data_IF_574547452675
#
_entry.id   IF_574547452675
#
_cell.length_a   1.000
_cell.length_b   1.000
_cell.length_c   1.000
_cell.angle_alpha   90.00
_cell.angle_beta   90.00
_cell.angle_gamma   90.00
#
_symmetry.space_group_name_H-M   'P 1'
#
loop_
_entity.id
_entity.type
_entity.pdbx_description
1 polymer ?
#
# COMPACT_ATOMS: atom_id res chain seq x y z
N UNK A 1 34.15 -1.36 50.61
CA UNK A 1 33.28 -1.10 50.00
C UNK A 1 31.46 -1.80 50.43
N UNK A 2 31.03 0.04 50.86
CA UNK A 2 29.52 -0.35 51.33
C UNK A 2 28.40 -0.24 50.45
N UNK A 3 28.26 -1.41 50.71
CA UNK A 3 26.71 -2.31 50.61
C UNK A 3 25.18 -1.39 50.47
N UNK A 4 25.27 -0.82 49.14
CA UNK A 4 23.93 -0.28 49.43
C UNK A 4 22.61 -1.21 49.08
N UNK A 5 21.88 -1.18 50.06
CA UNK A 5 20.67 -1.71 50.37
C UNK A 5 19.51 -0.65 49.79
N UNK A 6 18.93 -1.60 48.48
CA UNK A 6 17.73 -0.87 48.09
C UNK A 6 16.73 -1.62 48.61
N UNK A 7 15.80 -0.87 49.28
CA UNK A 7 14.46 -1.13 49.73
C UNK A 7 13.11 -1.10 48.99
N UNK A 8 12.85 -1.97 48.39
CA UNK A 8 11.65 -1.82 47.57
C UNK A 8 10.00 -2.19 48.46
N UNK A 9 9.48 -1.09 48.88
CA UNK A 9 8.18 -1.28 49.71
C UNK A 9 6.97 -0.94 48.71
N UNK A 10 6.56 -2.37 48.81
CA UNK A 10 5.00 -2.46 47.74
C UNK A 10 3.67 -2.36 49.20
N UNK A 11 3.01 -1.49 49.31
CA UNK A 11 1.99 -1.32 50.10
C UNK A 11 1.15 -1.87 49.53
N UNK A 12 0.00 -2.59 50.23
CA UNK A 12 -1.25 -3.32 49.71
C UNK A 12 -2.14 -3.33 51.13
N UNK A 13 -3.17 -2.00 50.82
CA UNK A 13 -4.15 -1.62 51.78
C UNK A 13 -4.66 -2.79 52.13
N UNK A 14 -5.34 -3.33 53.07
CA UNK A 14 -5.79 -4.19 53.71
C UNK A 14 -5.62 -5.48 54.56
N UNK A 15 -5.34 -5.65 55.90
CA UNK A 15 -5.40 -6.67 56.63
C UNK A 15 -3.42 -6.83 56.94
N UNK A 16 -3.12 -7.32 58.34
CA UNK A 16 -1.78 -6.81 58.59
C UNK A 16 -1.15 -8.44 58.39
N UNK A 17 -0.35 -8.50 57.28
CA UNK A 17 0.76 -9.29 57.37
C UNK A 17 1.87 -8.91 57.10
N UNK A 18 2.51 -9.57 58.60
CA UNK A 18 3.76 -8.65 58.78
C UNK A 18 4.59 -9.11 57.59
N UNK A 19 4.86 -8.70 55.88
CA UNK A 19 6.10 -9.28 55.20
C UNK A 19 7.04 -9.31 55.21
N UNK A 20 7.78 -9.97 56.47
CA UNK A 20 9.74 -10.10 55.70
C UNK A 20 10.15 -9.82 54.34
N UNK A 21 10.92 -8.71 54.20
CA UNK A 21 11.52 -8.80 53.22
C UNK A 21 12.33 -9.28 52.91
N UNK A 22 12.70 -10.56 52.30
CA UNK A 22 13.49 -11.61 51.58
C UNK A 22 14.46 -10.69 50.94
N UNK A 23 15.66 -10.36 51.44
CA UNK A 23 17.03 -10.08 50.55
C UNK A 23 17.13 -10.66 49.27
N UNK A 24 16.10 -10.54 48.35
CA UNK A 24 16.61 -11.20 46.97
C UNK A 24 17.85 -10.46 46.38
N UNK A 25 18.57 -11.51 45.89
CA UNK A 25 19.78 -11.41 45.37
C UNK A 25 19.43 -10.50 43.85
N UNK A 26 20.35 -9.40 43.80
CA UNK A 26 19.95 -8.14 42.72
C UNK A 26 20.68 -9.28 41.52
N UNK A 27 20.21 -9.25 39.97
CA UNK A 27 20.43 -9.53 39.02
C UNK A 27 21.19 -8.76 38.32
N UNK A 28 22.48 -9.23 37.48
CA UNK A 28 23.57 -8.76 37.64
C UNK A 28 22.91 -7.62 36.15
N UNK A 29 21.83 -8.00 36.08
CA UNK A 29 21.80 -6.62 34.94
C UNK A 29 20.26 -7.26 34.96
N UNK A 30 19.50 -5.55 35.23
CA UNK A 30 17.90 -5.23 35.26
C UNK A 30 18.13 -5.03 33.78
N UNK A 31 17.29 -5.97 32.47
CA UNK A 31 16.60 -5.01 31.43
C UNK A 31 15.39 -4.65 31.18
N UNK A 32 15.71 -2.90 31.67
CA UNK A 32 14.58 -2.13 31.33
C UNK A 32 14.54 -2.17 30.10
N UNK A 33 13.72 -2.63 29.79
CA UNK A 33 13.41 -2.62 27.69
C UNK A 33 11.54 -3.04 28.55
N UNK A 34 11.12 -1.81 28.00
CA UNK A 34 9.58 -2.26 26.87
C UNK A 34 9.53 -3.18 25.73
N UNK A 35 9.28 -4.45 26.09
CA UNK A 35 9.07 -5.17 24.73
C UNK A 35 7.77 -4.26 24.13
N UNK A 36 8.19 -3.33 23.09
CA UNK A 36 7.37 -2.74 22.28
C UNK A 36 6.70 -3.85 21.33
N UNK A 37 5.52 -4.44 21.71
CA UNK A 37 4.51 -5.36 21.22
C UNK A 37 3.95 -4.30 19.72
N UNK A 38 4.64 -4.25 18.39
CA UNK A 38 4.40 -3.51 17.29
C UNK A 38 2.86 -4.38 16.77
N UNK A 39 1.80 -3.90 17.06
CA UNK A 39 0.72 -4.38 16.34
C UNK A 39 0.12 -4.21 15.11
N UNK A 40 0.90 -4.91 14.09
CA UNK A 40 -0.35 -4.55 12.80
C UNK A 40 -1.26 -4.08 12.96
N UNK A 41 -1.69 -3.29 12.26
CA UNK A 41 -2.87 -2.07 11.71
C UNK A 41 -3.91 -2.80 11.10
N UNK A 42 -4.83 -3.09 11.37
CA UNK A 42 -6.15 -4.01 10.56
C UNK A 42 -6.77 -2.60 9.83
N UNK A 43 -7.06 -2.88 8.66
CA UNK A 43 -7.98 -2.11 7.79
C UNK A 43 -9.24 -3.37 7.46
N UNK A 44 -10.37 -3.11 7.85
CA UNK A 44 -11.30 -4.16 7.80
C UNK A 44 -12.01 -3.73 5.88
N UNK A 45 -11.96 -4.37 5.07
CA UNK A 45 -12.22 -4.42 3.84
C UNK A 45 -13.27 -5.79 3.73
N UNK A 46 -14.26 -5.18 2.75
CA UNK A 46 -15.21 -5.90 2.78
C UNK A 46 -15.20 -7.44 1.83
N UNK A 47 -15.35 -8.14 1.62
CA UNK A 47 -15.71 -9.28 0.61
C UNK A 47 -16.70 -9.01 -0.48
N UNK A 48 -15.90 -9.68 -1.34
CA UNK A 48 -16.79 -9.11 -2.68
C UNK A 48 -16.77 -10.42 -4.23
N UNK A 49 -18.31 -10.36 -4.33
CA UNK A 49 -18.44 -11.97 -4.87
C UNK A 49 -17.31 -13.11 -4.76
N UNK A 50 -16.82 -13.33 -3.63
CA UNK A 50 -15.74 -14.51 -3.41
C UNK A 50 -14.23 -13.70 -3.52
N UNK A 51 -14.10 -12.27 -3.88
CA UNK A 51 -12.84 -11.91 -3.93
C UNK A 51 -13.08 -11.42 -2.80
N UNK A 52 -10.92 -11.20 -1.75
CA UNK A 52 -10.70 -10.77 -0.99
C UNK A 52 -10.40 -9.08 -1.53
N UNK A 53 -10.02 -8.00 -0.82
CA UNK A 53 -9.59 -6.74 -1.34
C UNK A 53 -8.12 -6.80 -0.56
N UNK A 54 -7.17 -7.07 -1.02
CA UNK A 54 -5.89 -7.30 -0.64
C UNK A 54 -4.96 -5.95 -0.77
N UNK A 55 -4.79 -5.46 0.47
CA UNK A 55 -3.68 -4.32 0.26
C UNK A 55 -2.29 -4.08 -0.21
N UNK A 56 -2.20 -3.92 -1.18
CA UNK A 56 -0.76 -3.93 -1.58
C UNK A 56 -0.05 -2.17 -1.99
N UNK A 57 1.14 -2.73 -1.86
CA UNK A 57 1.82 -1.14 -2.29
C UNK A 57 3.17 -1.63 -3.49
N UNK A 58 3.16 -1.73 -4.78
CA UNK A 58 3.55 -1.55 -6.04
C UNK A 58 5.03 -1.04 -6.39
N UNK A 59 5.14 0.21 -5.91
CA UNK A 59 6.35 0.93 -5.88
C UNK A 59 6.84 1.81 -4.73
N UNK A 60 7.93 0.65 -4.47
CA UNK A 60 8.80 0.98 -2.91
C UNK A 60 10.35 0.77 -3.51
N UNK A 61 11.27 1.82 -2.78
CA UNK A 61 12.82 1.55 -3.21
C UNK A 61 13.29 1.36 -1.72
N UNK A 62 14.42 0.68 -1.75
CA UNK A 62 15.41 0.41 -0.61
C UNK A 62 16.99 0.67 -1.10
N UNK A 63 18.08 0.26 0.02
CA UNK A 63 19.10 0.93 -0.12
C UNK A 63 19.69 0.41 -1.61
N UNK A 64 19.68 -0.35 -2.23
CA UNK A 64 19.93 -0.84 -3.59
C UNK A 64 19.63 -0.18 -4.37
N UNK A 65 18.46 0.75 -4.48
CA UNK A 65 18.65 1.93 -5.29
C UNK A 65 19.17 3.10 -4.13
N UNK A 66 18.30 4.11 -4.38
CA UNK A 66 18.31 5.73 -4.07
C UNK A 66 17.38 5.68 -2.70
N UNK A 67 16.63 4.66 -2.27
CA UNK A 67 16.48 4.43 -0.93
C UNK A 67 16.92 4.20 0.25
N UNK A 68 16.67 4.87 1.68
CA UNK A 68 17.90 4.84 2.60
C UNK A 68 17.35 3.54 3.59
N UNK A 69 16.29 2.62 3.32
CA UNK A 69 15.94 1.63 4.17
C UNK A 69 16.25 0.63 3.48
N UNK A 70 16.66 -0.68 4.18
CA UNK A 70 17.07 -1.69 4.18
C UNK A 70 15.44 -2.49 3.60
N UNK A 71 15.52 -4.17 2.61
CA UNK A 71 14.38 -4.57 1.84
C UNK A 71 13.85 -5.48 3.32
N UNK A 72 14.30 -5.74 4.30
CA UNK A 72 13.73 -6.06 5.33
C UNK A 72 12.96 -5.77 6.17
N UNK A 73 13.46 -4.30 6.20
CA UNK A 73 12.81 -3.32 7.25
C UNK A 73 11.47 -2.88 6.00
N UNK A 74 11.48 -2.30 4.80
CA UNK A 74 10.35 -2.30 3.78
C UNK A 74 8.93 -3.25 4.15
N UNK A 75 9.47 -4.67 4.59
CA UNK A 75 8.43 -6.09 4.77
C UNK A 75 8.16 -5.51 6.06
N UNK A 76 8.87 -5.35 7.13
CA UNK A 76 8.10 -4.47 8.87
C UNK A 76 7.47 -3.67 8.34
N UNK A 77 7.80 -2.45 7.88
CA UNK A 77 6.87 -1.49 7.74
C UNK A 77 5.52 -1.81 7.11
N UNK A 78 5.81 -2.72 6.09
CA UNK A 78 4.52 -3.00 5.73
C UNK A 78 3.38 -4.07 5.92
N UNK A 79 4.26 -5.21 7.02
CA UNK A 79 3.34 -5.72 7.71
C UNK A 79 2.97 -5.07 9.14
N UNK A 80 3.99 -3.51 9.58
CA UNK A 80 2.68 -3.13 10.99
C UNK A 80 1.77 -1.95 10.34
N UNK A 81 1.96 -1.93 9.10
CA UNK A 81 0.81 -0.59 8.70
C UNK A 81 -0.42 -1.74 7.60
N UNK A 82 -0.07 -2.91 8.34
CA UNK A 82 -1.09 -3.98 7.15
C UNK A 82 -1.19 -4.51 5.96
N UNK A 83 -0.29 -3.93 5.16
CA UNK A 83 -0.43 -4.36 3.93
C UNK A 83 -0.35 -5.75 3.66
N UNK A 84 -0.73 -6.24 2.25
CA UNK A 84 -1.05 -7.74 2.36
C UNK A 84 0.30 -8.12 1.06
N UNK A 85 0.84 -7.02 0.37
CA UNK A 85 1.74 -7.41 -0.53
C UNK A 85 2.51 -6.24 -0.49
N UNK A 86 3.84 -6.15 -1.10
CA UNK A 86 4.37 -4.75 -1.45
C UNK A 86 5.86 -5.51 -2.63
N UNK A 87 5.79 -4.51 -4.13
CA UNK A 87 6.55 -4.56 -4.61
C UNK A 87 8.07 -4.20 -3.89
N UNK A 88 9.25 -4.99 -4.43
CA UNK A 88 10.41 -4.29 -4.24
C UNK A 88 10.78 -3.89 -5.71
N UNK A 89 10.77 -2.30 -6.15
CA UNK A 89 11.30 -1.81 -7.28
C UNK A 89 12.13 -0.82 -7.78
N UNK A 90 13.18 -1.11 -6.94
CA UNK A 90 14.21 -0.24 -6.94
C UNK A 90 14.52 0.09 -8.29
N UNK A 91 15.68 1.12 -8.92
CA UNK A 91 15.87 2.34 -9.88
C UNK A 91 16.74 0.92 -10.75
N UNK A 92 16.66 0.26 -11.64
CA UNK A 92 17.78 -0.55 -12.74
C UNK A 92 19.23 0.58 -12.66
N UNK A 93 18.91 1.81 -13.11
CA UNK A 93 19.94 2.79 -13.38
C UNK A 93 20.40 3.39 -12.68
N UNK A 94 19.37 4.02 -11.58
CA UNK A 94 20.07 4.73 -10.24
C UNK A 94 20.28 4.20 -8.64
N UNK A 95 21.89 3.63 -9.21
CA UNK A 95 22.05 2.50 -8.01
C UNK A 95 22.96 3.19 -7.09
N UNK A 96 22.95 4.30 -6.21
CA UNK A 96 24.17 5.37 -5.80
C UNK A 96 25.13 4.61 -4.98
N UNK A 97 24.30 3.31 -3.79
CA UNK A 97 25.05 2.50 -2.90
C UNK A 97 25.59 1.68 -3.42
N UNK A 98 25.99 1.56 -4.95
CA UNK A 98 26.31 -0.24 -5.21
C UNK A 98 27.36 -0.51 -4.73
N UNK A 99 28.01 0.20 -4.77
CA UNK A 99 29.57 0.02 -4.15
C UNK A 99 29.79 -0.79 -2.88
N UNK A 100 28.57 -0.49 -2.12
CA UNK A 100 28.43 -0.94 -0.71
C UNK A 100 27.93 -2.09 -0.60
N UNK A 101 26.34 -2.30 -1.03
CA UNK A 101 25.18 -3.29 -1.50
C UNK A 101 25.46 -4.21 -2.48
N UNK A 102 26.50 -4.12 -3.37
CA UNK A 102 26.67 -5.56 -4.60
C UNK A 102 25.73 -4.54 -6.04
N UNK A 103 26.10 -5.31 -6.72
CA UNK A 103 25.90 -5.15 -7.78
C UNK A 103 24.57 -5.78 -8.92
N UNK A 104 24.17 -7.01 -7.82
CA UNK A 104 22.82 -7.56 -8.54
C UNK A 104 21.61 -6.97 -8.25
N UNK A 105 20.63 -6.79 -9.07
CA UNK A 105 19.40 -5.76 -9.30
C UNK A 105 18.17 -6.86 -8.52
N UNK A 106 18.67 -8.14 -8.17
CA UNK A 106 17.88 -9.05 -7.46
C UNK A 106 18.02 -9.48 -6.15
N UNK A 107 19.06 -8.82 -5.40
CA UNK A 107 19.62 -8.62 -4.26
C UNK A 107 18.46 -8.32 -3.01
N UNK A 108 18.09 -6.84 -3.58
CA UNK A 108 16.70 -6.75 -2.44
C UNK A 108 15.68 -7.70 -2.36
N UNK A 109 15.11 -8.14 -3.24
CA UNK A 109 13.96 -9.18 -3.14
C UNK A 109 14.64 -10.50 -2.20
N UNK A 110 15.83 -10.95 -2.93
CA UNK A 110 16.68 -12.51 -2.30
C UNK A 110 16.46 -11.70 -0.71
N UNK A 111 17.45 -10.34 -0.24
CA UNK A 111 17.36 -10.31 1.24
C UNK A 111 16.09 -9.76 1.81
N UNK A 112 14.95 -9.66 1.47
CA UNK A 112 13.56 -9.54 2.00
C UNK A 112 12.63 -11.16 2.03
N UNK A 113 12.93 -11.59 1.16
CA UNK A 113 11.89 -12.72 1.08
C UNK A 113 11.90 -13.47 1.98
N UNK A 114 12.74 -14.14 3.11
CA UNK A 114 12.70 -14.95 3.91
C UNK A 114 11.60 -14.06 4.97
N UNK A 115 12.28 -13.04 5.53
CA UNK A 115 11.12 -12.03 6.36
C UNK A 115 9.85 -11.46 5.80
N UNK A 116 9.49 -11.35 4.88
CA UNK A 116 8.55 -11.72 3.78
C UNK A 116 7.51 -12.95 3.90
N UNK A 117 8.29 -14.08 4.17
CA UNK A 117 7.73 -15.37 4.57
C UNK A 117 7.38 -15.31 5.94
N UNK A 118 7.98 -15.04 6.87
CA UNK A 118 8.24 -14.68 8.00
C UNK A 118 7.11 -13.58 8.33
N UNK A 119 6.81 -13.25 7.88
CA UNK A 119 5.46 -11.94 7.79
C UNK A 119 4.31 -12.18 7.67
N UNK A 120 4.13 -13.37 7.06
CA UNK A 120 3.07 -13.66 5.58
C UNK A 120 2.76 -12.39 4.63
N UNK A 121 3.77 -11.52 4.50
CA UNK A 121 3.87 -10.44 3.14
C UNK A 121 4.07 -11.69 1.51
N UNK A 122 3.02 -10.91 1.04
CA UNK A 122 3.28 -11.14 -0.48
C UNK A 122 4.54 -10.71 -1.31
N UNK A 123 5.38 -10.99 -1.39
CA UNK A 123 6.63 -10.25 -1.97
C UNK A 123 6.39 -10.58 -3.55
N UNK A 124 6.18 -9.35 -3.93
CA UNK A 124 6.65 -9.47 -5.31
C UNK A 124 8.08 -8.98 -5.66
N UNK A 125 8.73 -9.41 -6.62
CA UNK A 125 9.58 -9.23 -7.19
C UNK A 125 9.56 -8.33 -8.70
N UNK A 126 10.65 -7.13 -8.51
CA UNK A 126 10.23 -6.00 -9.67
C UNK A 126 11.24 -5.59 -9.72
N UNK A 127 11.44 -4.21 -10.58
CA UNK A 127 12.44 -3.30 -10.41
C UNK A 127 11.98 -2.13 -11.71
N UNK A 128 12.23 -0.59 -11.11
CA UNK A 128 11.85 0.50 -12.05
C UNK A 128 13.07 0.48 -13.52
N UNK A 129 12.68 0.73 -14.50
CA UNK A 129 13.14 0.60 -15.53
C UNK A 129 13.63 2.47 -15.60
N UNK A 130 14.15 3.33 -15.04
CA UNK A 130 13.94 4.66 -15.14
C UNK A 130 14.63 5.35 -16.26
N UNK A 131 13.65 6.52 -16.63
CA UNK A 131 14.55 7.34 -17.72
C UNK A 131 13.85 8.57 -17.64
N UNK A 132 14.22 9.73 -18.33
CA UNK A 132 14.11 10.72 -18.92
C UNK A 132 12.25 10.78 -19.06
N UNK A 133 11.11 11.86 -19.07
CA UNK A 133 10.19 11.55 -20.09
C UNK A 133 10.72 12.18 -21.16
N UNK A 134 10.04 11.99 -22.03
CA UNK A 134 9.32 10.21 -22.24
C UNK A 134 10.21 9.17 -22.65
N UNK A 135 10.23 8.11 -22.02
CA UNK A 135 8.92 7.47 -21.43
C UNK A 135 8.29 7.95 -20.05
N UNK A 136 9.64 8.08 -19.33
CA UNK A 136 9.54 8.23 -17.68
C UNK A 136 9.65 6.75 -17.16
N UNK A 137 9.48 6.62 -15.95
CA UNK A 137 9.69 5.78 -15.34
C UNK A 137 8.87 4.55 -15.52
N UNK A 138 9.26 3.03 -15.51
CA UNK A 138 8.41 2.17 -15.96
C UNK A 138 8.74 0.80 -14.51
N UNK A 139 8.02 0.54 -14.12
CA UNK A 139 7.98 -0.39 -13.03
C UNK A 139 7.38 -1.41 -13.93
N UNK A 140 8.13 -2.55 -13.91
CA UNK A 140 8.42 -3.95 -14.38
C UNK A 140 8.04 -5.18 -13.21
N UNK A 141 6.84 -5.54 -12.56
CA UNK A 141 6.37 -6.53 -12.12
C UNK A 141 6.27 -7.97 -12.12
N UNK A 142 6.27 -8.59 -11.02
CA UNK A 142 6.60 -10.64 -11.48
C UNK A 142 7.62 -10.76 -12.27
N UNK A 143 8.82 -10.26 -12.30
CA UNK A 143 9.65 -10.65 -13.18
C UNK A 143 10.45 -12.04 -12.09
N UNK A 144 11.22 -12.95 -13.17
CA UNK A 144 12.26 -13.85 -12.56
C UNK A 144 13.40 -13.17 -12.34
N UNK A 145 13.77 -12.19 -13.37
CA UNK A 145 15.38 -11.86 -13.21
C UNK A 145 15.30 -9.94 -13.14
N UNK A 146 15.56 -9.37 -12.69
CA UNK A 146 15.71 -8.36 -12.78
C UNK A 146 16.76 -8.10 -13.52
N UNK A 147 17.93 -8.25 -13.16
CA UNK A 147 19.12 -8.29 -13.84
C UNK A 147 18.89 -8.24 -15.58
N UNK A 148 17.87 -8.73 -15.91
CA UNK A 148 17.58 -8.99 -17.35
C UNK A 148 17.28 -7.39 -17.77
N UNK A 149 16.42 -6.35 -17.05
CA UNK A 149 16.31 -5.53 -17.11
C UNK A 149 17.41 -4.02 -17.11
N UNK A 150 18.46 -4.47 -16.89
CA UNK A 150 19.91 -3.61 -17.00
C UNK A 150 20.33 -4.08 -18.22
N UNK A 151 19.47 -2.74 -19.12
CA UNK A 151 19.68 -2.54 -20.99
C UNK A 151 19.91 -0.85 -21.06
N UNK A 152 21.02 -0.47 -22.03
CA UNK A 152 21.07 0.34 -22.31
C UNK A 152 20.33 1.10 -23.32
N UNK A 153 19.18 0.38 -23.68
CA UNK A 153 18.29 1.11 -25.00
C UNK A 153 16.63 0.55 -23.86
N UNK A 154 16.12 1.43 -23.50
CA UNK A 154 15.12 1.31 -22.76
C UNK A 154 13.95 0.39 -23.35
N UNK A 155 13.41 0.35 -24.34
CA UNK A 155 12.47 -0.38 -25.57
C UNK A 155 13.14 -2.42 -25.14
N UNK A 156 14.51 -2.33 -25.12
CA UNK A 156 15.14 -3.45 -24.84
C UNK A 156 14.79 -3.84 -23.56
N UNK A 157 14.96 -2.94 -22.37
CA UNK A 157 14.40 -3.30 -21.09
C UNK A 157 13.13 -3.61 -20.69
N UNK A 158 11.95 -2.97 -21.59
CA UNK A 158 10.80 -3.22 -21.54
C UNK A 158 10.58 -4.76 -22.18
N UNK A 159 11.10 -5.13 -23.53
CA UNK A 159 11.16 -6.50 -23.91
C UNK A 159 11.78 -7.11 -22.97
N UNK A 160 12.44 -6.96 -22.67
CA UNK A 160 12.87 -8.17 -21.73
C UNK A 160 11.83 -8.27 -20.24
N UNK A 161 11.83 -7.19 -19.86
CA UNK A 161 10.11 -7.29 -19.06
C UNK A 161 9.40 -8.03 -19.63
N UNK A 162 9.08 -7.74 -20.84
CA UNK A 162 7.62 -8.56 -21.64
C UNK A 162 8.06 -9.68 -21.53
N UNK A 163 9.31 -10.36 -21.99
CA UNK A 163 9.68 -11.69 -22.38
C UNK A 163 9.40 -12.57 -21.23
N UNK A 164 9.54 -11.81 -19.84
CA UNK A 164 9.34 -12.74 -18.39
C UNK A 164 7.87 -12.68 -18.62
N UNK A 165 6.75 -12.44 -18.89
CA UNK A 165 5.76 -12.19 -18.90
C UNK A 165 5.15 -10.79 -17.68
N UNK A 166 5.93 -10.11 -17.43
CA UNK A 166 5.59 -8.73 -16.32
C UNK A 166 4.46 -8.38 -16.49
N UNK A 167 4.50 -7.73 -15.30
CA UNK A 167 3.02 -6.82 -15.63
C UNK A 167 3.96 -5.31 -15.83
N UNK A 168 3.68 -4.33 -16.76
CA UNK A 168 4.36 -3.31 -16.85
C UNK A 168 3.61 -1.89 -16.56
N UNK A 169 3.73 -1.18 -15.35
CA UNK A 169 3.09 0.19 -15.21
C UNK A 169 3.69 1.36 -15.56
N UNK A 170 3.06 2.02 -16.61
CA UNK A 170 3.79 3.44 -15.74
C UNK A 170 3.75 4.34 -14.69
N UNK A 171 4.62 4.62 -14.01
CA UNK A 171 5.31 5.33 -12.88
C UNK A 171 4.72 7.29 -13.16
N UNK A 172 4.14 7.96 -11.94
CA UNK A 172 4.27 9.26 -11.77
C UNK A 172 4.01 9.83 -12.91
N UNK A 173 3.42 9.70 -13.62
CA UNK A 173 2.91 10.96 -14.68
C UNK A 173 3.33 12.20 -14.63
N UNK A 174 3.36 12.65 -13.85
CA UNK A 174 3.88 14.01 -13.87
C UNK A 174 4.74 14.60 -13.19
N UNK A 175 5.54 13.56 -12.63
CA UNK A 175 7.13 13.14 -11.92
C UNK A 175 8.25 14.44 -12.94
N UNK A 176 8.70 15.71 -12.81
CA UNK A 176 9.70 16.22 -13.17
C UNK A 176 9.39 17.13 -14.77
N UNK A 177 7.75 17.14 -14.90
CA UNK A 177 7.47 17.18 -15.66
C UNK A 177 6.61 18.95 -15.99
N UNK A 178 5.99 19.24 -16.64
CA UNK A 178 5.17 21.12 -16.99
C UNK A 178 3.43 20.71 -16.99
N UNK A 179 4.02 19.31 -17.78
CA UNK A 179 2.20 19.16 -18.15
C UNK A 179 2.73 17.59 -18.80
N UNK A 180 1.51 17.10 -18.19
CA UNK A 180 1.09 15.66 -18.22
C UNK A 180 0.46 15.17 -19.77
N UNK A 181 1.45 14.36 -20.64
CA UNK A 181 1.30 14.05 -21.90
C UNK A 181 1.58 12.54 -22.06
N UNK A 182 0.13 12.13 -23.01
CA UNK A 182 0.40 10.87 -23.28
C UNK A 182 1.28 11.21 -24.68
N UNK A 183 2.35 10.31 -24.85
CA UNK A 183 3.91 10.21 -25.65
C UNK A 183 3.82 9.36 -26.80
N UNK A 184 3.51 9.65 -27.96
CA UNK A 184 4.12 8.64 -28.84
C UNK A 184 4.37 6.75 -28.28
N UNK A 185 5.66 7.21 -27.62
CA UNK A 185 6.12 6.15 -26.63
C UNK A 185 5.08 5.11 -25.90
N UNK A 186 4.57 6.45 -24.86
CA UNK A 186 3.30 5.20 -24.58
C UNK A 186 1.97 4.53 -25.62
N UNK A 187 1.64 5.54 -26.39
CA UNK A 187 0.51 5.18 -27.52
C UNK A 187 1.56 3.30 -28.26
N UNK A 188 2.90 3.40 -28.68
CA UNK A 188 3.35 2.59 -29.33
C UNK A 188 3.30 1.01 -28.24
N UNK A 189 3.62 1.57 -26.56
CA UNK A 189 3.47 0.62 -25.69
C UNK A 189 2.26 -0.04 -25.59
N UNK A 190 1.47 0.72 -25.46
CA UNK A 190 0.26 0.66 -25.17
C UNK A 190 -0.86 -0.66 -26.37
N UNK A 191 -0.47 -0.06 -27.66
CA UNK A 191 -0.71 -1.04 -29.30
C UNK A 191 -0.02 -2.15 -29.03
N UNK A 192 1.08 -2.54 -28.40
CA UNK A 192 2.16 -3.77 -28.26
C UNK A 192 1.27 -4.49 -27.12
N UNK A 193 0.56 -3.87 -26.64
CA UNK A 193 -0.03 -4.72 -24.87
C UNK A 193 1.04 -4.92 -23.93
N UNK A 194 2.23 -3.78 -24.16
CA UNK A 194 3.29 -3.62 -23.35
C UNK A 194 3.11 -3.03 -22.23
N UNK A 195 2.29 -1.99 -22.08
CA UNK A 195 1.56 -1.16 -21.13
C UNK A 195 0.35 -1.33 -20.88
N UNK A 196 0.16 -2.10 -19.48
CA UNK A 196 -0.97 -2.39 -18.95
C UNK A 196 -1.37 -1.94 -17.29
N UNK A 197 -0.50 -0.89 -16.37
CA UNK A 197 -1.40 -0.30 -15.87
C UNK A 197 -0.54 1.20 -15.88
N UNK A 198 -1.09 2.29 -14.64
CA UNK A 198 -0.45 3.98 -14.58
C UNK A 198 -0.84 3.81 -13.30
N UNK A 199 -0.28 4.51 -12.50
CA UNK A 199 -0.06 5.60 -11.62
C UNK A 199 -1.07 6.26 -11.70
N UNK A 200 -2.24 6.72 -10.83
CA UNK A 200 -3.03 7.53 -10.68
C UNK A 200 -2.82 8.66 -9.32
N UNK A 201 -2.17 7.86 -8.66
CA UNK A 201 -1.69 8.66 -7.04
C UNK A 201 -0.58 8.19 -7.06
N UNK A 202 0.53 9.03 -6.37
CA UNK A 202 1.67 8.40 -6.06
C UNK A 202 2.47 9.57 -5.15
N UNK A 203 2.98 8.89 -4.02
CA UNK A 203 3.32 9.86 -2.74
C UNK A 203 1.93 10.35 -2.29
N UNK A 204 1.85 12.01 -2.77
CA UNK A 204 1.30 13.02 -2.10
C UNK A 204 0.81 13.32 -3.90
N UNK A 205 0.93 13.08 -4.68
CA UNK A 205 0.25 13.52 -5.74
C UNK A 205 -0.90 12.81 -6.70
N UNK A 206 -1.75 13.37 -7.19
CA UNK A 206 -2.95 12.73 -7.91
C UNK A 206 -2.65 13.20 -9.11
N UNK A 207 -3.30 12.42 -10.22
CA UNK A 207 -2.77 12.31 -11.61
C UNK A 207 -4.34 12.53 -12.36
N UNK A 208 -5.18 13.49 -12.34
CA UNK A 208 -6.55 13.36 -13.02
C UNK A 208 -6.61 12.98 -14.31
N UNK A 209 -5.93 13.40 -14.84
CA UNK A 209 -5.29 13.26 -16.58
C UNK A 209 -5.08 11.43 -16.51
N UNK A 210 -4.18 10.98 -15.74
CA UNK A 210 -3.73 9.40 -15.89
C UNK A 210 -4.77 8.71 -15.47
N UNK A 211 -6.14 8.74 -14.36
CA UNK A 211 -7.14 8.34 -14.11
C UNK A 211 -8.00 8.19 -15.68
N UNK A 212 -8.11 9.61 -16.42
CA UNK A 212 -8.76 9.70 -18.06
C UNK A 212 -8.16 8.45 -18.74
N UNK A 213 -6.88 8.29 -19.22
CA UNK A 213 -6.52 7.39 -20.01
C UNK A 213 -6.56 6.17 -19.25
N UNK A 214 -6.75 5.57 -18.43
CA UNK A 214 -6.47 4.53 -17.70
C UNK A 214 -8.10 4.12 -18.16
N UNK A 215 -9.31 4.99 -17.55
CA UNK A 215 -10.38 4.02 -18.21
C UNK A 215 -10.84 4.24 -19.74
N UNK A 216 -10.13 5.55 -20.39
CA UNK A 216 -10.27 4.98 -21.84
C UNK A 216 -9.56 3.97 -22.23
N UNK A 217 -8.18 3.64 -21.99
CA UNK A 217 -7.89 2.92 -22.55
C UNK A 217 -7.71 1.16 -21.90
N UNK A 218 -8.92 1.01 -21.03
CA UNK A 218 -8.61 -0.07 -20.10
C UNK A 218 -7.37 -0.54 -19.67
N UNK A 219 -6.54 0.66 -18.71
CA UNK A 219 -5.65 0.30 -17.93
C UNK A 219 -5.71 -0.20 -16.18
N UNK A 220 -4.88 -0.85 -16.26
CA UNK A 220 -5.50 -0.92 -14.56
C UNK A 220 -4.29 0.31 -14.09
N UNK A 221 -5.53 0.61 -12.67
CA UNK A 221 -5.30 1.68 -11.75
C UNK A 221 -4.57 1.58 -10.64
N UNK A 222 -3.58 2.50 -10.68
CA UNK A 222 -2.14 1.85 -9.22
C UNK A 222 -2.38 3.41 -8.28
N UNK A 223 -1.84 3.29 -6.99
CA UNK A 223 -1.59 3.94 -6.08
C UNK A 223 -0.83 3.59 -5.45
N UNK A 224 0.36 4.17 -4.95
CA UNK A 224 1.36 3.63 -4.85
C UNK A 224 2.31 4.63 -3.84
N UNK A 225 3.12 4.49 -2.82
CA UNK A 225 4.27 5.35 -2.02
C UNK A 225 5.39 5.93 -2.79
N UNK A 226 5.96 4.93 -3.55
CA UNK A 226 7.40 5.57 -4.18
C UNK A 226 8.06 5.40 -2.78
N UNK A 227 8.29 4.95 -1.98
CA UNK A 227 8.50 5.57 -0.78
C UNK A 227 10.30 5.21 -0.85
N UNK A 228 11.10 6.38 -0.41
CA UNK A 228 12.62 6.37 -0.21
C UNK A 228 13.03 6.49 1.06
N UNK A 229 12.37 6.65 1.82
CA UNK A 229 12.54 7.23 3.10
C UNK A 229 11.80 5.98 3.86
N UNK A 230 12.36 6.15 5.46
CA UNK A 230 11.68 5.09 6.75
C UNK A 230 10.05 6.05 6.53
N UNK A 231 8.71 5.36 6.35
CA UNK A 231 7.64 5.00 6.04
C UNK A 231 6.87 5.93 6.85
N UNK A 232 7.25 5.59 8.27
CA UNK A 232 6.66 6.78 9.49
C UNK A 232 7.33 8.38 9.35
N UNK A 233 7.81 8.74 8.52
CA UNK A 233 8.53 10.07 8.28
C UNK A 233 8.03 10.64 7.48
N UNK A 234 7.16 10.20 6.44
CA UNK A 234 6.47 10.55 5.03
C UNK A 234 5.12 10.93 5.74
N UNK A 235 4.13 9.73 6.49
CA UNK A 235 2.90 9.75 6.88
C UNK A 235 2.93 9.72 7.89
N UNK A 236 2.09 10.43 8.58
CA UNK A 236 1.79 10.81 10.39
C UNK A 236 0.17 10.10 9.97
N UNK A 237 0.81 8.54 10.39
CA UNK A 237 -0.17 7.79 11.09
C UNK A 237 -1.39 7.98 11.78
N UNK A 238 -0.79 9.34 12.50
CA UNK A 238 -2.24 9.89 13.72
C UNK A 238 -2.75 10.64 13.22
N UNK A 239 -2.38 11.13 12.38
CA UNK A 239 -3.68 12.11 10.99
C UNK A 239 -4.19 11.66 9.93
N UNK A 240 -3.18 10.69 8.97
CA UNK A 240 -3.81 9.90 7.98
C UNK A 240 -4.24 8.64 8.06
N UNK A 241 -4.22 8.30 9.03
CA UNK A 241 -4.34 6.79 9.13
C UNK A 241 -3.38 5.95 9.02
N UNK A 242 -3.43 5.74 7.17
CA UNK A 242 -2.57 5.14 6.09
C UNK A 242 -1.72 6.15 5.47
N UNK A 243 -0.77 5.04 4.58
CA UNK A 243 -0.04 5.25 3.70
C UNK A 243 -0.84 4.87 2.30
N UNK A 244 -1.01 5.66 1.03
CA UNK A 244 -1.17 5.31 -0.39
C UNK A 244 -1.29 3.68 -0.72
N UNK A 245 -2.50 3.25 -1.20
CA UNK A 245 -2.23 1.57 -1.67
C UNK A 245 -3.50 1.26 -2.51
N UNK A 246 -3.02 0.70 -3.21
CA UNK A 246 -3.50 0.05 -4.84
C UNK A 246 -4.36 -1.67 -3.63
N UNK A 247 -5.63 -1.29 -4.20
CA UNK A 247 -6.86 -2.25 -3.09
C UNK A 247 -6.99 -3.08 -4.48
N UNK A 248 -6.75 -4.22 -4.36
CA UNK A 248 -6.11 -5.41 -5.18
C UNK A 248 -7.50 -6.61 -5.00
N UNK A 249 -8.31 -6.54 -5.83
CA UNK A 249 -9.49 -7.63 -5.27
C UNK A 249 -8.97 -9.23 -6.28
N UNK A 250 -8.62 -9.85 -5.36
CA UNK A 250 -8.15 -11.36 -5.63
C UNK A 250 -8.98 -12.24 -5.01
N UNK A 251 -8.89 -13.98 -5.78
CA UNK A 251 -9.52 -14.92 -5.32
C UNK A 251 -8.81 -15.50 -3.60
N UNK A 252 -7.39 -15.21 -4.68
CA UNK A 252 -6.02 -16.19 -3.59
C UNK A 252 -4.93 -14.89 -2.99
N UNK A 253 -5.12 -15.20 -2.54
CA UNK A 253 -3.57 -14.75 -1.15
C UNK A 253 -2.48 -15.06 -1.44
N UNK A 254 -2.26 -14.76 -2.81
CA UNK A 254 -0.70 -15.43 -3.71
C UNK A 254 -0.66 -13.94 -4.56
N UNK A 255 1.27 -14.37 -5.02
CA UNK A 255 1.33 -13.53 -6.02
C UNK A 255 0.86 -13.77 -7.38
N UNK A 256 0.57 -15.07 -7.36
CA UNK A 256 -0.24 -15.19 -8.65
C UNK A 256 -1.63 -14.97 -8.62
N UNK A 257 -2.29 -15.03 -7.59
CA UNK A 257 -3.72 -14.62 -7.78
C UNK A 257 -3.64 -13.10 -7.77
N UNK A 258 -2.50 -12.22 -7.19
CA UNK A 258 -2.81 -10.75 -7.21
C UNK A 258 -2.06 -10.41 -8.86
N UNK A 259 -1.29 -10.98 -9.73
CA UNK A 259 -0.71 -10.92 -10.83
C UNK A 259 -2.21 -11.18 -11.79
N UNK A 260 -2.96 -12.13 -11.92
CA UNK A 260 -3.73 -12.36 -12.41
C UNK A 260 -4.98 -11.06 -12.59
N UNK A 261 -5.41 -11.01 -10.98
CA UNK A 261 -6.05 -9.78 -10.80
C UNK A 261 -5.37 -8.24 -11.49
N UNK A 262 -3.83 -8.21 -11.51
CA UNK A 262 -3.97 -6.56 -12.25
C UNK A 262 -4.12 -6.82 -13.63
N UNK A 263 -3.73 -7.96 -14.24
CA UNK A 263 -3.94 -8.11 -15.70
C UNK A 263 -6.31 -7.91 -15.75
N UNK A 264 -6.62 -8.80 -15.40
CA UNK A 264 -7.84 -8.60 -14.95
C UNK A 264 -8.24 -7.19 -14.49
N UNK A 265 -7.87 -6.13 -14.41
CA UNK A 265 -7.57 -4.96 -13.90
C UNK A 265 -8.99 -4.49 -12.52
N UNK A 266 -8.98 -5.37 -12.09
CA UNK A 266 -9.50 -5.73 -10.80
C UNK A 266 -8.66 -4.99 -9.40
N UNK A 267 -8.06 -3.42 -9.60
CA UNK A 267 -8.11 -2.29 -8.74
C UNK A 267 -8.79 -1.31 -8.39
N UNK A 268 -8.27 -0.86 -6.88
CA UNK A 268 -8.88 0.58 -6.42
C UNK A 268 -7.69 0.88 -6.10
N UNK A 269 -7.99 1.98 -6.00
CA UNK A 269 -6.51 3.41 -4.98
C UNK A 269 -7.55 3.72 -3.90
N UNK A 270 -6.65 3.58 -2.55
CA UNK A 270 -7.27 4.02 -1.28
C UNK A 270 -6.11 5.17 -0.75
N UNK A 271 -6.68 6.20 -0.32
CA UNK A 271 -6.15 7.25 -0.16
C UNK A 271 -6.34 8.35 0.27
N UNK A 272 -6.35 9.02 1.95
CA UNK A 272 -6.78 10.05 2.45
C UNK A 272 -8.03 9.84 2.56
N UNK A 273 -8.55 8.52 3.24
CA UNK A 273 -9.93 8.39 3.23
C UNK A 273 -10.67 8.70 1.53
N UNK A 274 -9.84 8.61 0.77
CA UNK A 274 -10.75 8.28 -0.45
C UNK A 274 -10.75 7.02 -1.39
N UNK A 275 -11.63 6.61 -1.84
CA UNK A 275 -11.21 5.13 -2.65
C UNK A 275 -11.94 5.57 -4.43
N UNK A 276 -10.85 5.33 -5.24
CA UNK A 276 -11.18 5.63 -6.44
C UNK A 276 -10.88 4.23 -7.21
N UNK A 277 -11.30 4.34 -8.47
CA UNK A 277 -11.67 3.13 -9.13
C UNK A 277 -12.65 3.30 -10.46
N UNK A 278 -12.78 2.28 -11.21
CA UNK A 278 -13.89 2.00 -11.97
C UNK A 278 -15.28 1.94 -11.05
N UNK A 279 -16.27 2.70 -11.84
CA UNK A 279 -17.35 2.40 -11.15
C UNK A 279 -18.25 1.16 -10.61
N UNK A 280 -18.05 0.09 -11.66
CA UNK A 280 -18.52 -0.82 -10.77
C UNK A 280 -17.95 -1.37 -9.63
N UNK A 281 -16.62 -1.20 -9.58
CA UNK A 281 -16.04 -1.78 -8.94
C UNK A 281 -16.32 -0.76 -7.37
N UNK A 282 -16.35 0.49 -7.29
CA UNK A 282 -16.56 0.71 -6.20
C UNK A 282 -18.17 1.29 -5.67
N UNK A 283 -19.15 0.75 -6.75
CA UNK A 283 -20.60 0.74 -6.25
C UNK A 283 -20.28 -0.65 -5.29
N UNK A 284 -19.37 -1.94 -5.83
CA UNK A 284 -19.42 -3.58 -5.22
C UNK A 284 -18.57 -2.97 -3.85
N UNK A 285 -18.04 -2.36 -3.53
CA UNK A 285 -16.93 -2.10 -2.48
C UNK A 285 -18.41 -1.40 -1.64
N UNK A 286 -19.08 -0.66 -1.93
CA UNK A 286 -20.10 0.37 -1.26
C UNK A 286 -21.15 -0.46 -0.91
N UNK A 287 -21.59 -1.34 -1.65
CA UNK A 287 -22.91 -2.15 -1.26
C UNK A 287 -22.36 -3.36 -0.25
N UNK A 288 -20.96 -3.83 -0.94
CA UNK A 288 -20.63 -5.10 0.27
C UNK A 288 -20.08 -4.37 1.79
N UNK A 289 -19.98 -3.19 1.67
CA UNK A 289 -19.26 -2.14 3.21
C UNK A 289 -20.60 -2.13 4.10
N UNK A 290 -22.24 -2.10 3.23
CA UNK A 290 -23.07 -1.39 4.09
C UNK A 290 -24.31 -2.31 4.31
N UNK A 291 -24.50 -2.72 5.78
CA UNK A 291 -26.20 -3.51 6.09
C UNK A 291 -26.95 -2.38 6.06
N UNK A 292 -28.17 -2.67 5.91
CA UNK A 292 -29.33 -1.73 5.39
C UNK A 292 -30.31 -2.56 5.79
N UNK A 293 -31.11 -2.48 6.97
CA UNK A 293 -31.77 -2.94 7.78
C UNK A 293 -33.32 -2.66 7.28
N UNK A 294 -34.41 -3.65 6.90
CA UNK A 294 -35.57 -3.41 6.74
C UNK A 294 -36.62 -2.31 7.52
N UNK A 295 -37.26 -1.19 7.15
CA UNK A 295 -37.69 -0.54 7.43
C UNK A 295 -38.37 -0.64 8.73
N UNK A 296 -38.03 -0.11 10.00
CA UNK A 296 -38.71 -0.52 11.20
C UNK A 296 -39.68 0.51 11.86
N UNK A 297 -40.19 1.73 11.11
CA UNK A 297 -41.36 2.45 11.48
C UNK A 297 -41.37 3.66 9.75
N UNK A 298 -42.67 3.35 10.24
CA UNK A 298 -43.00 4.57 8.66
C UNK A 298 -43.77 5.28 9.36
N UNK A 299 -43.97 6.95 8.81
CA UNK A 299 -45.29 7.64 8.77
C UNK A 299 -45.40 7.88 7.36
N UNK A 300 -46.79 8.89 7.35
CA UNK A 300 -47.20 9.30 5.98
C UNK A 300 -45.73 9.98 5.42
N UNK A 301 -44.95 10.42 5.75
CA UNK A 301 -43.73 11.73 5.40
C UNK A 301 -42.72 11.06 5.45
N UNK A 302 -42.42 10.14 6.03
CA UNK A 302 -41.17 9.43 6.81
C UNK A 302 -40.73 7.93 7.18
N UNK A 303 -39.83 7.33 6.52
CA UNK A 303 -39.58 6.09 6.58
C UNK A 303 -37.84 5.84 7.47
N UNK A 304 -37.86 5.04 8.73
CA UNK A 304 -37.20 5.06 9.33
C UNK A 304 -36.05 3.49 9.15
N UNK A 305 -34.97 3.29 9.02
CA UNK A 305 -34.18 2.20 8.69
C UNK A 305 -32.95 2.44 9.60
N UNK A 306 -31.83 1.54 9.69
CA UNK A 306 -31.15 1.26 10.05
C UNK A 306 -29.94 1.19 9.30
N UNK A 307 -28.75 2.11 9.17
CA UNK A 307 -27.56 1.87 7.86
C UNK A 307 -26.43 1.42 8.92
N UNK A 308 -25.71 0.33 9.18
CA UNK A 308 -24.60 0.29 9.39
C UNK A 308 -23.21 -0.07 8.22
N UNK A 309 -22.40 0.64 8.71
CA UNK A 309 -21.01 0.67 8.09
C UNK A 309 -20.37 -0.82 8.70
N UNK A 310 -19.84 -1.76 7.99
CA UNK A 310 -19.22 -2.84 8.42
C UNK A 310 -18.02 -3.15 7.86
N UNK A 311 -17.16 -2.08 7.43
CA UNK A 311 -15.55 -1.94 6.95
C UNK A 311 -15.32 -1.12 7.56
N UNK A 312 -13.95 -0.88 7.24
CA UNK A 312 -13.28 0.87 7.90
C UNK A 312 -13.19 1.72 7.50
N UNK A 313 -13.74 1.16 5.85
CA UNK A 313 -13.81 2.51 4.87
C UNK A 313 -15.02 3.61 5.56
N UNK A 314 -14.61 4.89 5.09
CA UNK A 314 -15.66 5.92 5.41
C UNK A 314 -16.12 6.29 3.99
N UNK A 315 -17.72 6.39 4.94
CA UNK A 315 -18.75 6.57 3.64
C UNK A 315 -19.39 7.77 4.04
N UNK A 316 -19.66 8.70 3.04
CA UNK A 316 -20.38 9.94 3.15
C UNK A 316 -21.90 9.90 2.62
N UNK A 317 -22.83 9.92 3.10
CA UNK A 317 -23.80 9.84 3.24
C UNK A 317 -25.33 10.83 2.75
N UNK A 318 -25.15 11.51 1.24
CA UNK A 318 -25.89 12.30 1.09
C UNK A 318 -27.56 12.12 0.70
N UNK A 319 -28.59 12.86 1.21
CA UNK A 319 -29.82 12.75 0.87
C UNK A 319 -30.16 13.40 -0.45
N UNK A 320 -29.86 12.64 -1.55
CA UNK A 320 -30.41 14.00 -2.98
C UNK A 320 -31.53 14.43 -3.18
N UNK A 321 -32.92 13.68 -2.41
CA UNK A 321 -34.22 14.19 -2.41
C UNK A 321 -34.40 15.38 -1.66
N UNK A 322 -33.71 15.79 -0.78
CA UNK A 322 -33.43 16.75 -0.18
C UNK A 322 -33.33 17.58 -0.63
N UNK A 323 -31.93 18.13 -1.59
CA UNK A 323 -31.72 19.10 -2.32
C UNK A 323 -32.78 19.50 -3.70
N UNK A 324 -33.62 19.16 -3.74
CA UNK A 324 -34.36 19.09 -4.64
C UNK A 324 -35.98 20.33 -4.77
N UNK A 325 -36.32 20.36 -3.00
CA UNK A 325 -37.13 20.71 -2.76
C UNK A 325 -37.08 22.26 -1.35
N UNK A 326 -35.61 21.90 -1.00
CA UNK A 326 -35.63 23.52 -0.26
C UNK A 326 -35.11 24.75 -1.02
N UNK A 327 -33.81 24.41 -2.24
CA UNK A 327 -34.12 25.48 -3.34
C UNK A 327 -35.06 26.43 -3.52
N UNK A 328 -36.41 26.14 -3.33
CA UNK A 328 -37.68 27.02 -3.77
C UNK A 328 -38.17 27.68 -2.20
N UNK A 329 -37.82 27.39 -1.31
CA UNK A 329 -38.23 27.83 -0.70
C UNK A 329 -37.67 29.34 0.14
N UNK A 330 -36.26 29.20 -0.22
CA UNK A 330 -35.37 30.35 0.31
C UNK A 330 -35.43 31.35 -0.90
N UNK A 331 -36.80 32.72 -1.55
CA UNK A 331 -36.65 33.42 -2.35
C UNK A 331 -37.64 34.46 -2.08
#
# INVERSE_FOLDING_TARGET
>A
MKKTKVLVFAALLTGGVCMQAQEAALPKQIKIGKERVKARRELRLPEIDGYQLLKCDFHVHTIFSDGIVWPTLRVQEAWEEGLDAIAITDHIEGQPARQHVGKGHNNAFDMAKEEAARRNIILVKGGEITRSMPPGHLNALFVEDVDALDQPDYMKAIEAAHKQGAFIQWNHPGWGVDSIMWHDVHEDLYRKGWLNGIEVYNEFEWYPVALGWANEKDLTLFGNTDVHDVVERLYDFRQTDHRPMTLVLSKDRTSDGIKEALFARRTLVYFYDTLMGREELLQKVFEASLRVSPVYYSTDKRRYLQIENTSDLPFRLCNCLLYTSDAADER
#
